data_IF_087694031937
#
_entry.id   IF_087694031937
#
_cell.length_a   1.000
_cell.length_b   1.000
_cell.length_c   1.000
_cell.angle_alpha   90.00
_cell.angle_beta   90.00
_cell.angle_gamma   90.00
#
_symmetry.space_group_name_H-M   'P 1'
#
loop_
_entity.id
_entity.type
_entity.pdbx_description
1 polymer ?
#
# COMPACT_ATOMS: atom_id res chain seq x y z
N UNK A 1 -2.46 -33.24 75.43
CA UNK A 1 -3.58 -32.48 74.88
C UNK A 1 -3.49 -31.44 74.02
N UNK A 2 -3.53 -31.10 72.52
CA UNK A 2 -4.23 -30.07 71.94
C UNK A 2 -2.65 -28.90 71.65
N UNK A 3 -2.07 -29.08 70.55
CA UNK A 3 -1.31 -27.80 69.79
C UNK A 3 -2.41 -26.96 69.20
N UNK A 4 -2.87 -26.30 69.68
CA UNK A 4 -3.35 -25.25 68.49
C UNK A 4 -2.16 -24.34 67.34
N UNK A 5 -3.01 -24.84 66.08
CA UNK A 5 -2.46 -24.20 65.26
C UNK A 5 -3.13 -22.80 64.52
N UNK A 6 -2.55 -21.95 64.97
CA UNK A 6 -2.48 -20.66 64.09
C UNK A 6 -3.13 -20.65 62.62
N UNK A 7 -4.32 -20.60 62.06
CA UNK A 7 -4.76 -20.24 60.78
C UNK A 7 -4.71 -18.56 61.05
N UNK A 8 -4.03 -17.58 60.20
CA UNK A 8 -4.30 -16.24 60.10
C UNK A 8 -3.98 -16.25 58.72
N UNK A 9 -5.33 -16.40 58.20
CA UNK A 9 -5.61 -15.18 56.97
C UNK A 9 -4.06 -14.38 55.90
N UNK A 10 -3.88 -14.98 54.20
CA UNK A 10 -3.28 -13.81 53.53
C UNK A 10 -3.98 -14.35 52.34
N UNK A 11 -4.54 -13.63 51.71
CA UNK A 11 -5.15 -13.65 50.40
C UNK A 11 -5.72 -12.42 50.36
N UNK A 12 -5.21 -11.18 49.97
CA UNK A 12 -5.60 -10.51 49.57
C UNK A 12 -5.44 -10.08 47.82
N UNK A 13 -6.65 -10.81 47.35
CA UNK A 13 -6.64 -11.10 46.40
C UNK A 13 -7.65 -9.25 45.81
N UNK A 14 -6.31 -8.53 44.71
CA UNK A 14 -6.42 -7.67 44.12
C UNK A 14 -7.82 -7.94 42.94
N UNK A 15 -8.50 -7.46 42.56
CA UNK A 15 -9.00 -7.87 41.31
C UNK A 15 -8.65 -7.71 39.77
N UNK A 16 -7.84 -8.72 39.51
CA UNK A 16 -7.15 -8.17 38.08
C UNK A 16 -8.50 -7.73 36.92
N UNK A 17 -7.58 -6.63 36.16
CA UNK A 17 -9.03 -5.87 35.13
C UNK A 17 -8.25 -6.40 33.83
N UNK A 18 -9.39 -6.63 33.01
CA UNK A 18 -9.46 -6.80 31.61
C UNK A 18 -9.67 -6.07 30.88
N UNK A 19 -8.75 -5.42 30.07
CA UNK A 19 -8.55 -4.70 29.35
C UNK A 19 -8.92 -4.74 27.64
N UNK A 20 -9.47 -3.98 27.03
CA UNK A 20 -9.78 -4.22 25.28
C UNK A 20 -9.08 -3.19 24.41
N UNK A 21 -7.90 -3.52 23.25
CA UNK A 21 -7.21 -1.90 22.62
C UNK A 21 -7.99 -2.60 21.41
N UNK A 22 -8.25 -1.73 20.61
CA UNK A 22 -8.72 -1.65 19.21
C UNK A 22 -7.82 -0.97 18.49
N UNK A 23 -7.55 -1.68 16.83
CA UNK A 23 -7.13 -1.34 16.18
C UNK A 23 -7.70 -2.30 15.11
N UNK A 24 -7.75 -0.51 14.20
CA UNK A 24 -7.79 -0.80 13.03
C UNK A 24 -6.70 -1.25 12.11
N UNK A 25 -7.48 -2.52 11.48
CA UNK A 25 -5.96 -3.28 11.09
C UNK A 25 -5.83 -2.82 9.42
N UNK A 26 -4.81 -2.01 9.65
CA UNK A 26 -3.84 -1.97 8.53
C UNK A 26 -3.50 -3.19 7.34
N UNK A 27 -4.43 -3.24 6.81
CA UNK A 27 -3.81 -4.11 5.73
C UNK A 27 -2.57 -3.71 4.87
N UNK A 28 -1.64 -4.39 4.67
CA UNK A 28 -0.67 -3.97 4.51
C UNK A 28 -0.87 -3.67 2.78
N UNK A 29 -0.60 -2.59 1.96
CA UNK A 29 -0.78 -2.08 0.81
C UNK A 29 -0.71 -3.01 -0.35
N UNK A 30 -1.50 -3.43 -1.22
CA UNK A 30 -1.62 -4.66 -2.09
C UNK A 30 -0.49 -4.18 -3.72
N UNK A 31 0.44 -4.26 -3.53
CA UNK A 31 1.39 -4.05 -4.63
C UNK A 31 1.42 -4.31 -5.73
N UNK A 32 1.04 -4.13 -7.01
CA UNK A 32 1.14 -4.55 -8.35
C UNK A 32 2.69 -3.87 -8.75
N UNK A 33 4.18 -4.55 -9.38
CA UNK A 33 4.94 -3.78 -9.94
C UNK A 33 5.92 -4.34 -11.05
N UNK A 34 5.83 -3.33 -12.04
CA UNK A 34 6.05 -3.82 -13.32
C UNK A 34 7.19 -3.31 -13.97
N UNK A 35 8.45 -3.77 -14.54
CA UNK A 35 9.24 -3.30 -14.85
C UNK A 35 9.11 -3.32 -16.63
N UNK A 36 9.40 -2.24 -17.72
CA UNK A 36 9.68 -2.25 -18.72
C UNK A 36 11.12 -2.67 -18.99
N UNK A 37 11.71 -3.57 -19.87
CA UNK A 37 12.81 -3.83 -20.54
C UNK A 37 13.00 -4.05 -21.61
N UNK A 38 14.22 -4.49 -22.12
CA UNK A 38 14.35 -4.46 -23.51
C UNK A 38 14.87 -6.27 -23.73
N UNK A 39 14.98 -6.89 -24.43
CA UNK A 39 15.04 -8.29 -24.83
C UNK A 39 16.62 -8.76 -24.03
N UNK A 40 17.44 -7.79 -23.88
CA UNK A 40 18.85 -8.60 -23.22
C UNK A 40 18.96 -8.43 -21.52
N UNK A 41 19.70 -9.26 -21.21
CA UNK A 41 20.26 -10.14 -20.05
C UNK A 41 20.27 -9.19 -18.81
N UNK A 42 19.55 -9.29 -17.41
CA UNK A 42 19.54 -9.65 -16.19
C UNK A 42 19.69 -8.62 -15.21
N UNK A 43 20.60 -7.14 -15.48
CA UNK A 43 20.82 -6.04 -15.51
C UNK A 43 19.75 -5.19 -15.27
N UNK A 44 18.74 -5.61 -16.49
CA UNK A 44 17.96 -4.73 -16.62
C UNK A 44 16.44 -5.22 -15.84
N UNK A 45 16.75 -6.34 -15.04
CA UNK A 45 15.51 -6.79 -14.12
C UNK A 45 15.42 -6.11 -12.63
N UNK A 46 14.55 -6.32 -12.19
CA UNK A 46 14.19 -5.68 -10.88
C UNK A 46 14.34 -6.85 -10.24
N UNK A 47 14.93 -6.98 -8.85
CA UNK A 47 14.71 -7.47 -7.96
C UNK A 47 14.61 -7.01 -6.64
N UNK A 48 13.88 -8.26 -5.74
CA UNK A 48 13.45 -7.72 -4.34
C UNK A 48 13.09 -6.29 -4.25
N UNK A 49 12.94 -5.83 -3.33
CA UNK A 49 12.34 -4.74 -2.52
C UNK A 49 12.77 -2.94 -3.38
N UNK A 50 12.77 -3.46 -4.94
CA UNK A 50 12.88 -2.01 -5.36
C UNK A 50 11.95 -1.32 -5.09
N UNK A 51 11.84 -0.18 -5.35
CA UNK A 51 10.77 0.52 -5.70
C UNK A 51 10.36 2.13 -4.86
N UNK A 52 9.27 2.88 -4.97
CA UNK A 52 9.12 3.73 -3.72
C UNK A 52 7.86 3.09 -3.15
N UNK A 53 7.31 2.25 -2.98
CA UNK A 53 6.78 0.99 -2.10
C UNK A 53 7.46 -0.31 -2.33
N UNK A 54 7.35 -0.98 -1.21
CA UNK A 54 8.44 -2.06 -1.18
C UNK A 54 7.59 -3.33 -1.68
N UNK A 55 7.86 -4.17 -2.85
CA UNK A 55 7.39 -5.22 -3.40
C UNK A 55 8.49 -6.29 -3.44
N UNK A 56 7.78 -7.09 -3.04
CA UNK A 56 8.98 -8.42 -3.46
C UNK A 56 8.67 -9.18 -4.34
N UNK A 57 8.01 -9.45 -5.24
CA UNK A 57 7.97 -9.33 -6.99
C UNK A 57 7.72 -8.33 -7.56
N UNK A 58 8.56 -8.19 -8.85
CA UNK A 58 8.55 -7.51 -9.87
C UNK A 58 8.34 -7.92 -11.18
N UNK A 59 7.16 -7.66 -11.69
CA UNK A 59 7.52 -8.26 -13.29
C UNK A 59 7.87 -7.68 -14.08
N UNK A 60 8.82 -8.63 -14.86
CA UNK A 60 9.85 -8.07 -15.91
C UNK A 60 9.79 -8.68 -17.11
N UNK A 61 9.14 -7.45 -17.98
CA UNK A 61 8.63 -7.55 -19.41
C UNK A 61 8.95 -6.64 -20.67
N UNK A 62 9.38 -7.17 -21.77
CA UNK A 62 9.38 -6.93 -22.62
C UNK A 62 8.02 -6.62 -23.92
N UNK A 63 7.47 -7.37 -23.57
CA UNK A 63 5.55 -7.72 -24.10
C UNK A 63 5.39 -6.25 -24.04
N UNK A 64 4.64 -6.20 -25.07
CA UNK A 64 3.39 -5.01 -25.27
C UNK A 64 2.17 -5.03 -24.92
N UNK A 65 2.00 -6.63 -24.33
CA UNK A 65 0.62 -6.68 -23.90
C UNK A 65 0.68 -7.86 -22.62
N UNK A 66 0.76 -7.94 -21.37
CA UNK A 66 0.56 -9.07 -20.53
C UNK A 66 -1.19 -8.79 -20.04
N UNK A 67 -1.37 -9.65 -19.70
CA UNK A 67 -2.45 -10.31 -19.16
C UNK A 67 -2.30 -10.46 -17.42
N UNK A 68 -3.46 -10.29 -16.33
CA UNK A 68 -3.58 -10.73 -15.04
C UNK A 68 -2.04 -10.62 -14.14
N UNK A 69 -1.73 -9.21 -14.24
CA UNK A 69 -0.79 -8.84 -13.79
C UNK A 69 -0.25 -9.52 -11.92
N UNK A 70 0.74 -10.51 -11.80
CA UNK A 70 1.11 -10.44 -10.63
C UNK A 70 1.15 -9.32 -9.05
N UNK A 71 0.64 -9.44 -8.09
CA UNK A 71 0.72 -8.75 -7.17
C UNK A 71 2.08 -8.96 -6.26
N UNK A 72 2.43 -8.26 -5.27
CA UNK A 72 3.99 -8.64 -4.29
C UNK A 72 3.99 -9.80 -3.56
N UNK A 73 3.36 -10.14 -3.77
CA UNK A 73 3.29 -11.88 -3.15
C UNK A 73 3.37 -12.87 -4.08
N UNK A 74 3.16 -12.82 -5.62
CA UNK A 74 3.19 -13.43 -6.73
C UNK A 74 1.92 -14.29 -7.12
N UNK A 75 1.09 -13.33 -6.60
CA UNK A 75 -0.51 -14.03 -6.88
C UNK A 75 -1.33 -13.31 -8.49
N UNK A 76 -1.76 -13.90 -8.84
CA UNK A 76 -2.40 -13.58 -9.95
C UNK A 76 -3.40 -12.34 -9.77
N UNK A 77 -3.62 -11.20 -10.09
CA UNK A 77 -4.53 -10.13 -10.18
C UNK A 77 -5.20 -10.13 -11.58
N UNK A 78 -6.22 -9.27 -11.44
CA UNK A 78 -7.20 -8.95 -12.72
C UNK A 78 -6.38 -7.68 -13.58
N UNK A 79 -5.31 -7.28 -13.34
CA UNK A 79 -5.13 -6.36 -13.78
C UNK A 79 -3.80 -7.09 -15.06
N UNK A 80 -4.73 -6.22 -16.25
CA UNK A 80 -4.28 -5.77 -17.41
C UNK A 80 -3.25 -4.58 -18.15
N UNK A 81 -2.30 -4.90 -18.35
CA UNK A 81 -1.29 -3.85 -19.44
C UNK A 81 -0.91 -4.14 -20.62
N UNK A 82 -1.28 -2.64 -21.63
CA UNK A 82 -1.29 -3.22 -23.35
C UNK A 82 -0.51 -2.21 -23.67
N UNK A 83 -0.11 -2.12 -24.55
CA UNK A 83 0.75 -0.88 -24.92
C UNK A 83 0.57 -0.88 -26.42
N UNK A 84 1.14 -0.04 -27.01
CA UNK A 84 1.32 -0.09 -28.94
C UNK A 84 2.33 0.72 -29.26
N UNK A 85 3.37 -0.60 -28.88
CA UNK A 85 4.72 -0.28 -30.54
C UNK A 85 5.45 0.52 -29.47
N UNK A 86 6.17 1.34 -30.01
CA UNK A 86 7.40 2.24 -29.96
C UNK A 86 8.60 1.75 -29.27
N UNK A 87 9.91 2.22 -29.23
CA UNK A 87 11.17 1.81 -28.69
C UNK A 87 11.62 1.65 -27.45
N UNK A 88 12.10 0.79 -27.18
CA UNK A 88 13.01 0.25 -25.83
C UNK A 88 14.24 0.72 -25.81
N UNK A 89 14.98 0.91 -24.71
CA UNK A 89 16.24 1.25 -24.54
C UNK A 89 16.29 0.19 -23.49
N UNK A 90 17.42 -0.83 -24.00
CA UNK A 90 18.34 -1.74 -22.91
C UNK A 90 19.05 -1.08 -21.87
N UNK A 91 19.08 0.25 -22.04
CA UNK A 91 20.29 0.96 -20.80
C UNK A 91 19.80 2.96 -20.98
N UNK A 92 19.21 3.46 -20.38
CA UNK A 92 18.98 4.48 -20.12
C UNK A 92 20.43 5.80 -19.38
N UNK A 93 20.77 4.87 -18.88
CA UNK A 93 22.24 5.56 -17.91
C UNK A 93 23.07 4.35 -17.52
N UNK A 94 23.90 4.87 -16.16
CA UNK A 94 25.22 3.85 -16.13
C UNK A 94 24.79 2.97 -15.24
N UNK A 95 25.71 2.05 -14.14
CA UNK A 95 26.17 1.12 -13.68
C UNK A 95 24.83 1.72 -12.19
N UNK A 96 25.14 2.98 -11.62
CA UNK A 96 24.25 3.21 -10.53
C UNK A 96 22.68 2.69 -10.31
N UNK A 97 22.37 2.54 -11.54
CA UNK A 97 20.61 2.26 -11.96
C UNK A 97 20.36 1.23 -12.29
N UNK A 98 21.30 0.04 -12.28
CA UNK A 98 21.26 -1.18 -12.04
C UNK A 98 20.26 -2.16 -10.95
N UNK A 99 19.54 -2.70 -11.68
CA UNK A 99 18.60 -3.65 -10.27
C UNK A 99 17.20 -2.63 -10.27
N UNK A 100 17.44 -1.71 -11.16
CA UNK A 100 16.04 -0.18 -10.66
C UNK A 100 15.59 -0.55 -11.80
N UNK A 101 14.18 -0.18 -12.08
CA UNK A 101 13.49 0.23 -13.11
C UNK A 101 13.36 1.31 -13.83
N UNK A 102 14.70 2.26 -13.47
CA UNK A 102 14.92 3.59 -14.00
C UNK A 102 15.95 2.97 -14.74
N UNK A 103 16.42 1.72 -14.73
CA UNK A 103 17.70 1.49 -16.36
C UNK A 103 17.60 1.15 -17.48
N UNK A 104 16.07 0.45 -17.80
CA UNK A 104 15.95 0.38 -18.90
C UNK A 104 14.56 0.44 -18.83
N UNK A 105 13.69 0.26 -20.34
CA UNK A 105 12.33 0.35 -20.64
C UNK A 105 12.33 1.22 -21.60
N UNK A 106 10.82 2.03 -22.20
CA UNK A 106 10.47 2.87 -23.09
C UNK A 106 11.18 3.82 -23.17
N UNK A 107 11.74 3.63 -24.38
CA UNK A 107 12.78 4.63 -24.61
C UNK A 107 11.60 6.39 -25.88
N UNK A 108 11.69 7.43 -25.69
CA UNK A 108 11.23 8.44 -26.83
C UNK A 108 12.05 9.43 -26.86
N UNK A 109 12.42 10.45 -27.74
CA UNK A 109 12.69 11.04 -28.81
C UNK A 109 11.65 12.14 -29.04
N UNK A 110 10.49 12.14 -29.02
CA UNK A 110 9.52 13.48 -29.76
C UNK A 110 8.42 13.40 -28.94
N UNK A 111 7.57 14.54 -28.89
CA UNK A 111 6.44 15.27 -28.10
C UNK A 111 5.53 14.03 -27.95
N UNK A 112 5.48 13.17 -28.50
CA UNK A 112 4.45 12.07 -28.32
C UNK A 112 5.56 10.70 -28.70
N UNK A 113 4.81 9.78 -27.48
CA UNK A 113 4.83 8.39 -27.43
C UNK A 113 4.18 7.66 -27.14
N UNK A 114 4.15 6.91 -27.69
CA UNK A 114 2.63 5.46 -27.61
C UNK A 114 2.76 5.50 -26.48
N UNK A 115 1.30 5.91 -25.65
CA UNK A 115 0.98 5.34 -23.86
C UNK A 115 0.95 3.84 -23.90
N UNK A 116 0.71 4.18 -22.51
CA UNK A 116 0.66 2.20 -21.82
C UNK A 116 -0.98 2.46 -21.26
N UNK A 117 -1.45 1.79 -21.38
CA UNK A 117 -2.87 1.77 -20.90
C UNK A 117 -2.79 0.07 -19.30
N UNK A 118 -3.25 0.62 -18.83
CA UNK A 118 -3.80 -0.29 -17.37
C UNK A 118 -5.38 -0.31 -17.30
N UNK A 119 -6.11 -1.70 -17.13
CA UNK A 119 -7.40 -2.04 -17.59
C UNK A 119 -7.72 -3.33 -16.01
N UNK A 120 -8.89 -3.09 -16.09
CA UNK A 120 -9.07 -4.30 -14.59
C UNK A 120 -8.47 -4.17 -13.59
N UNK A 121 -8.28 -3.18 -13.29
CA UNK A 121 -8.11 -2.16 -12.11
C UNK A 121 -8.84 -3.11 -10.77
N UNK A 122 -8.64 -3.77 -9.80
CA UNK A 122 -9.60 -4.54 -8.97
C UNK A 122 -9.56 -3.47 -7.75
N UNK A 123 -8.66 -2.56 -7.97
CA UNK A 123 -8.79 -1.66 -6.13
C UNK A 123 -10.15 -0.50 -6.52
N UNK A 124 -11.03 -0.50 -5.31
CA UNK A 124 -11.87 0.36 -5.00
C UNK A 124 -11.06 2.09 -4.81
N UNK A 125 -9.61 2.00 -4.93
CA UNK A 125 -8.62 3.04 -4.02
C UNK A 125 -7.49 2.82 -4.27
N UNK A 126 -6.68 3.38 -5.66
CA UNK A 126 -5.44 3.06 -5.67
C UNK A 126 -4.47 4.86 -6.11
N UNK A 127 -3.26 4.31 -5.76
CA UNK A 127 -2.61 5.43 -6.97
C UNK A 127 -1.91 4.74 -8.08
N UNK A 128 -1.09 5.47 -8.47
CA UNK A 128 0.01 4.43 -9.70
C UNK A 128 1.42 5.79 -9.49
N UNK A 129 2.69 4.71 -8.89
CA UNK A 129 3.59 5.35 -9.25
C UNK A 129 4.09 4.71 -10.83
N UNK A 130 4.53 5.82 -11.35
CA UNK A 130 5.66 6.23 -12.52
C UNK A 130 6.94 6.30 -12.36
N UNK A 131 7.48 5.03 -12.58
CA UNK A 131 9.01 5.84 -13.16
C UNK A 131 9.04 6.50 -13.81
N UNK A 132 10.41 7.54 -13.71
CA UNK A 132 10.93 8.37 -15.00
C UNK A 132 12.50 8.33 -14.65
N UNK A 133 12.40 8.08 -15.91
CA UNK A 133 14.26 7.34 -17.00
C UNK A 133 14.36 8.41 -17.89
N UNK A 134 15.51 8.54 -18.58
CA UNK A 134 15.69 8.85 -20.42
C UNK A 134 17.77 9.07 -19.97
N UNK A 135 17.74 10.07 -20.73
CA UNK A 135 19.45 9.91 -21.38
C UNK A 135 20.17 11.32 -20.70
N UNK A 136 21.25 11.73 -20.59
CA UNK A 136 21.80 12.28 -19.62
C UNK A 136 21.42 13.93 -20.29
N UNK A 137 21.07 13.74 -21.37
CA UNK A 137 20.94 14.78 -22.75
C UNK A 137 19.55 15.19 -22.22
N UNK A 138 18.79 15.01 -22.34
CA UNK A 138 17.24 15.43 -21.98
C UNK A 138 17.18 16.49 -20.58
N UNK A 139 16.49 17.55 -21.01
CA UNK A 139 16.39 19.30 -20.68
C UNK A 139 14.74 18.41 -19.83
N UNK A 140 13.96 18.34 -20.37
CA UNK A 140 12.78 17.69 -20.23
C UNK A 140 11.20 16.75 -20.47
N UNK A 141 10.59 16.25 -19.79
CA UNK A 141 9.80 15.18 -20.50
C UNK A 141 8.86 15.56 -19.70
N UNK A 142 7.21 15.16 -20.27
CA UNK A 142 6.22 15.02 -19.41
C UNK A 142 5.35 13.77 -19.20
N UNK A 143 5.00 13.27 -18.32
CA UNK A 143 3.81 12.68 -17.80
C UNK A 143 2.71 12.19 -17.68
N UNK A 144 1.35 12.56 -18.11
CA UNK A 144 0.29 12.37 -17.73
C UNK A 144 -0.61 10.86 -17.62
N UNK A 145 -1.95 11.06 -16.84
CA UNK A 145 -2.82 10.30 -17.00
C UNK A 145 -3.89 10.84 -17.35
N UNK A 146 -3.93 12.01 -17.80
CA UNK A 146 -5.00 12.73 -18.54
C UNK A 146 -6.01 13.36 -18.00
N UNK A 147 -5.75 13.77 -16.92
CA UNK A 147 -6.50 14.58 -15.54
C UNK A 147 -5.39 15.43 -15.15
N UNK A 148 -4.21 14.71 -14.64
CA UNK A 148 -2.42 15.28 -13.90
C UNK A 148 -1.33 15.64 -15.09
N UNK A 149 -0.82 16.27 -14.94
CA UNK A 149 0.69 16.36 -15.80
C UNK A 149 1.31 16.30 -15.16
N UNK A 150 3.06 15.96 -14.76
CA UNK A 150 4.06 15.97 -14.08
C UNK A 150 5.23 16.54 -15.32
N UNK A 151 6.62 17.34 -15.12
CA UNK A 151 7.61 17.36 -15.35
C UNK A 151 8.68 16.90 -15.49
N UNK A 152 9.64 15.77 -15.57
CA UNK A 152 11.07 15.64 -15.32
C UNK A 152 11.79 16.24 -16.15
N UNK A 153 12.87 16.40 -15.91
CA UNK A 153 14.48 15.65 -16.36
C UNK A 153 15.32 14.92 -15.67
N UNK A 154 15.94 13.51 -16.46
CA UNK A 154 16.44 12.06 -16.23
C UNK A 154 17.08 12.18 -15.16
N UNK A 155 17.27 11.60 -13.56
CA UNK A 155 17.85 11.82 -12.89
C UNK A 155 18.79 10.39 -12.84
N UNK A 156 19.40 10.57 -14.51
CA UNK A 156 20.36 9.15 -15.05
C UNK A 156 20.97 8.31 -13.90
N UNK A 157 22.14 9.00 -13.25
CA UNK A 157 22.89 8.63 -12.12
C UNK A 157 22.96 8.27 -10.70
N UNK A 158 21.86 8.96 -10.22
CA UNK A 158 20.99 8.50 -8.32
C UNK A 158 20.01 7.33 -8.48
N UNK A 159 20.80 6.50 -7.45
CA UNK A 159 20.06 5.48 -7.11
C UNK A 159 18.72 6.29 -6.22
N UNK A 160 18.77 7.41 -5.43
CA UNK A 160 18.55 7.93 -4.58
C UNK A 160 16.60 8.59 -5.30
N UNK A 161 15.71 7.79 -4.64
CA UNK A 161 14.38 8.35 -5.81
C UNK A 161 13.52 9.16 -5.16
N UNK A 162 13.07 10.50 -6.21
CA UNK A 162 12.93 11.56 -5.98
C UNK A 162 12.04 11.78 -6.98
N UNK A 163 10.86 12.23 -6.10
CA UNK A 163 8.91 12.55 -7.03
C UNK A 163 9.60 13.85 -7.56
N UNK A 164 9.09 13.86 -8.86
CA UNK A 164 8.51 15.08 -9.53
C UNK A 164 7.18 15.70 -9.01
N UNK A 165 7.01 17.04 -8.20
CA UNK A 165 5.77 17.71 -8.00
C UNK A 165 5.51 18.88 -8.92
N UNK A 166 6.20 18.88 -10.00
CA UNK A 166 6.50 19.70 -10.96
C UNK A 166 5.45 19.83 -12.11
N UNK A 167 4.05 20.29 -11.49
CA UNK A 167 2.88 20.24 -12.72
C UNK A 167 2.69 21.27 -14.21
N UNK A 168 3.90 22.33 -13.57
CA UNK A 168 3.93 23.59 -14.91
C UNK A 168 5.23 23.81 -15.54
N UNK A 169 5.53 23.55 -16.77
CA UNK A 169 6.54 24.17 -17.25
C UNK A 169 6.82 25.27 -18.21
N UNK A 170 8.20 25.69 -18.25
CA UNK A 170 8.11 27.32 -19.23
C UNK A 170 9.18 26.45 -20.50
N UNK A 171 8.90 26.80 -21.69
CA UNK A 171 9.35 26.39 -23.22
C UNK A 171 10.85 27.14 -23.04
N UNK A 172 11.96 25.36 -22.91
CA UNK A 172 12.99 25.52 -23.12
C UNK A 172 14.18 25.86 -21.70
N UNK A 173 13.09 25.96 -21.03
CA UNK A 173 14.36 25.19 -19.29
C UNK A 173 14.47 23.93 -19.08
N UNK A 174 14.71 23.78 -18.41
CA UNK A 174 14.98 22.58 -17.48
C UNK A 174 14.26 21.89 -16.59
N UNK A 175 13.60 20.93 -16.65
CA UNK A 175 12.84 20.55 -15.45
C UNK A 175 13.65 19.69 -14.51
N UNK A 176 13.08 19.50 -13.38
CA UNK A 176 13.28 19.29 -11.97
C UNK A 176 13.95 17.78 -12.19
N UNK A 177 14.90 17.60 -11.93
CA UNK A 177 15.25 16.01 -12.02
C UNK A 177 15.06 15.06 -10.88
N UNK A 178 14.18 14.21 -11.50
CA UNK A 178 13.38 13.41 -10.50
C UNK A 178 12.95 11.72 -11.31
N UNK A 179 12.88 10.78 -10.18
CA UNK A 179 12.63 9.33 -10.46
C UNK A 179 11.47 8.75 -10.52
N UNK A 180 10.78 9.59 -10.19
CA UNK A 180 9.23 8.97 -10.77
C UNK A 180 7.85 10.46 -10.11
N UNK A 181 6.98 10.08 -10.70
CA UNK A 181 5.51 10.71 -10.61
C UNK A 181 4.38 10.11 -10.10
N UNK A 182 3.36 10.27 -9.10
CA UNK A 182 2.68 9.77 -7.99
C UNK A 182 1.42 10.42 -9.11
N UNK A 183 0.74 9.62 -9.26
CA UNK A 183 -1.28 9.56 -9.87
C UNK A 183 -2.05 9.11 -8.78
N UNK A 184 -2.88 9.98 -8.42
CA UNK A 184 -3.63 9.61 -6.93
C UNK A 184 -2.86 9.30 -5.62
N UNK A 185 -3.75 9.63 -4.35
CA UNK A 185 -3.18 9.67 -2.93
C UNK A 185 -4.57 9.63 -2.15
N UNK A 186 -4.02 9.37 -0.79
CA UNK A 186 -4.92 8.57 -0.11
C UNK A 186 -5.76 9.87 0.50
N UNK A 187 -5.68 11.01 -0.18
CA UNK A 187 -7.10 12.11 0.14
C UNK A 187 -7.96 12.32 -1.27
N UNK A 188 -7.45 11.75 -2.50
CA UNK A 188 -7.85 12.09 -3.59
C UNK A 188 -7.46 10.88 -4.77
N UNK A 189 -7.78 9.42 -4.04
CA UNK A 189 -7.70 7.77 -4.96
C UNK A 189 -7.58 7.97 -6.23
N UNK A 190 -7.37 7.37 -7.15
CA UNK A 190 -8.26 7.04 -7.99
C UNK A 190 -8.78 6.35 -8.21
N UNK A 191 -9.96 5.58 -8.76
CA UNK A 191 -10.80 5.07 -8.69
C UNK A 191 -11.70 4.06 -9.68
N UNK A 192 -10.81 4.46 -10.61
CA UNK A 192 -11.13 4.41 -12.64
C UNK A 192 -10.85 2.66 -12.46
N UNK A 193 -11.68 1.69 -13.59
CA UNK A 193 -10.87 0.83 -13.45
C UNK A 193 -9.91 0.68 -14.38
N UNK A 194 -9.56 1.60 -15.18
CA UNK A 194 -8.83 1.63 -16.74
C UNK A 194 -8.08 3.04 -16.56
N UNK A 195 -6.97 3.19 -16.50
CA UNK A 195 -5.96 4.39 -16.69
C UNK A 195 -4.83 4.11 -17.64
N UNK A 196 -4.81 5.54 -18.67
CA UNK A 196 -3.73 5.53 -19.82
C UNK A 196 -3.18 6.18 -19.49
N UNK A 197 -1.42 5.85 -19.27
CA UNK A 197 -0.50 6.83 -19.22
C UNK A 197 0.24 7.35 -20.15
N UNK A 198 0.18 8.68 -20.28
CA UNK A 198 0.59 9.35 -21.84
C UNK A 198 1.94 10.16 -21.36
N UNK A 199 2.99 10.14 -22.25
CA UNK A 199 4.29 10.59 -21.99
C UNK A 199 5.12 11.28 -23.08
N UNK A 200 5.99 11.93 -22.96
CA UNK A 200 6.55 12.57 -24.42
C UNK A 200 7.78 13.72 -24.06
N UNK A 201 8.60 13.86 -24.54
CA UNK A 201 8.81 15.74 -24.33
C UNK A 201 8.29 16.29 -24.09
N UNK A 202 8.92 17.17 -23.04
CA UNK A 202 8.07 18.79 -23.29
C UNK A 202 7.93 19.91 -24.42
N UNK A 203 7.43 21.11 -24.26
CA UNK A 203 7.80 21.41 -25.64
C UNK A 203 9.23 22.16 -25.59
N UNK A 204 9.58 21.92 -26.64
CA UNK A 204 10.88 22.88 -26.94
C UNK A 204 12.26 22.22 -26.50
N UNK A 205 11.69 20.90 -25.72
CA UNK A 205 12.58 20.43 -24.83
C UNK A 205 13.77 19.23 -26.28
N UNK A 206 14.55 18.80 -25.68
CA UNK A 206 15.47 17.74 -26.63
C UNK A 206 16.13 16.90 -25.95
N UNK A 207 16.74 15.70 -26.35
CA UNK A 207 17.44 14.46 -25.78
C UNK A 207 15.97 13.65 -25.39
N UNK A 208 16.47 12.20 -25.61
CA UNK A 208 15.66 11.26 -25.05
C UNK A 208 15.36 11.13 -23.74
N UNK A 209 13.81 11.01 -23.92
CA UNK A 209 13.51 10.48 -22.22
C UNK A 209 13.14 9.23 -22.36
N UNK A 210 12.57 8.71 -21.09
CA UNK A 210 11.96 7.20 -20.68
C UNK A 210 11.03 6.94 -19.74
N UNK A 211 10.56 5.88 -19.80
CA UNK A 211 9.85 5.35 -18.66
C UNK A 211 9.96 3.73 -18.50
N UNK A 212 10.59 3.52 -17.12
CA UNK A 212 11.07 2.75 -16.50
C UNK A 212 9.80 1.67 -16.25
N UNK A 213 8.55 2.00 -15.37
CA UNK A 213 8.11 0.98 -14.95
C UNK A 213 6.89 1.60 -13.99
N UNK A 214 6.32 1.19 -13.72
CA UNK A 214 5.24 1.46 -12.84
C UNK A 214 4.49 0.50 -11.59
N UNK A 215 4.32 1.37 -10.43
CA UNK A 215 3.57 0.45 -9.19
C UNK A 215 1.65 0.82 -9.44
N UNK A 216 1.38 -0.04 -8.90
CA UNK A 216 -0.06 0.25 -8.80
C UNK A 216 -0.36 -0.29 -7.55
N UNK A 217 -0.58 0.45 -6.31
CA UNK A 217 -0.53 0.47 -4.83
C UNK A 217 -1.91 0.86 -4.28
N UNK A 218 -2.75 -0.04 -3.91
CA UNK A 218 -4.27 -0.30 -3.46
C UNK A 218 -3.64 0.62 -2.02
N UNK A 219 -4.44 1.72 -2.35
CA UNK A 219 -4.70 2.20 -1.04
C UNK A 219 -6.01 1.63 -0.02
N UNK A 220 -5.56 1.99 1.51
CA UNK A 220 -6.75 1.34 1.71
C UNK A 220 -7.96 2.45 1.92
N UNK A 221 -9.08 1.11 2.02
CA UNK A 221 -10.46 2.12 2.10
C UNK A 221 -10.83 3.60 3.10
N UNK A 222 -11.62 4.65 2.46
CA UNK A 222 -11.18 6.10 2.78
C UNK A 222 -10.68 5.78 4.54
N UNK A 223 -9.57 6.74 4.69
CA UNK A 223 -8.60 5.96 6.29
C UNK A 223 -10.24 6.62 7.14
N UNK A 224 -10.34 5.84 8.47
CA UNK A 224 -11.53 5.69 9.38
C UNK A 224 -11.30 7.13 10.25
N UNK A 225 -12.62 7.37 9.65
CA UNK A 225 -12.98 8.97 10.64
C UNK A 225 -13.54 8.57 11.41
N UNK A 226 -13.94 7.48 12.09
CA UNK A 226 -14.54 7.05 13.59
C UNK A 226 -13.23 6.63 14.44
N UNK A 227 -12.29 6.89 15.10
CA UNK A 227 -12.02 6.20 16.35
C UNK A 227 -12.61 5.57 17.24
N UNK A 228 -12.16 4.18 16.98
CA UNK A 228 -13.08 2.99 17.78
C UNK A 228 -13.55 3.50 19.23
N UNK A 229 -14.39 3.51 19.63
CA UNK A 229 -14.28 3.39 21.14
C UNK A 229 -15.87 2.67 21.38
N UNK A 230 -15.55 2.00 22.58
CA UNK A 230 -16.53 0.95 23.01
C UNK A 230 -17.36 1.41 23.70
N UNK A 231 -18.88 1.20 23.31
CA UNK A 231 -20.12 1.58 23.61
C UNK A 231 -20.82 0.90 25.11
N UNK A 232 -20.60 -0.73 24.58
CA UNK A 232 -21.19 -1.80 25.03
C UNK A 232 -20.23 -2.44 25.45
N UNK A 233 -20.73 -3.41 26.56
CA UNK A 233 -19.93 -4.38 26.92
C UNK A 233 -20.92 -5.20 27.71
N UNK A 234 -21.64 -6.41 27.80
CA UNK A 234 -21.97 -7.47 28.16
C UNK A 234 -21.46 -9.11 28.67
N UNK A 235 -21.21 -9.61 29.35
CA UNK A 235 -20.77 -10.94 29.45
C UNK A 235 -22.01 -12.32 29.73
N UNK A 236 -21.68 -12.75 29.53
CA UNK A 236 -22.56 -14.06 30.51
C UNK A 236 -21.49 -14.83 30.82
N UNK A 237 -21.02 -15.16 32.10
CA UNK A 237 -19.92 -16.20 32.83
C UNK A 237 -20.65 -18.08 32.69
N UNK A 238 -22.11 -17.85 32.31
CA UNK A 238 -22.78 -19.42 32.07
C UNK A 238 -21.92 -19.53 30.53
N UNK A 239 -22.55 -19.08 29.72
CA UNK A 239 -22.14 -19.19 28.78
C UNK A 239 -20.65 -18.90 27.89
N UNK A 240 -19.60 -18.17 28.52
CA UNK A 240 -18.60 -17.96 28.09
C UNK A 240 -18.65 -16.49 27.32
N UNK A 241 -19.62 -15.99 27.01
CA UNK A 241 -19.57 -15.28 25.68
C UNK A 241 -19.73 -13.77 26.20
N UNK A 242 -18.71 -13.03 25.37
CA UNK A 242 -18.55 -11.64 25.56
C UNK A 242 -19.46 -11.00 24.11
N UNK A 243 -20.62 -10.28 24.56
CA UNK A 243 -20.96 -8.78 23.48
C UNK A 243 -20.54 -7.55 23.60
N UNK A 244 -19.82 -7.56 22.11
CA UNK A 244 -19.35 -5.93 22.07
C UNK A 244 -19.77 -5.37 21.48
N UNK A 245 -20.10 -3.50 21.55
CA UNK A 245 -20.44 -3.15 21.04
C UNK A 245 -19.71 -1.35 20.78
N UNK A 246 -19.00 -1.56 19.38
CA UNK A 246 -17.80 -0.09 19.42
C UNK A 246 -18.61 0.87 17.74
N UNK A 247 -18.01 1.97 18.25
CA UNK A 247 -18.00 2.91 16.79
C UNK A 247 -17.14 2.39 15.70
N UNK A 248 -17.64 2.20 14.57
CA UNK A 248 -16.81 1.84 13.89
C UNK A 248 -17.59 2.06 11.98
N UNK A 249 -16.38 2.66 11.33
CA UNK A 249 -16.60 3.16 10.17
C UNK A 249 -17.19 1.69 8.83
N UNK A 250 -18.37 2.15 8.31
CA UNK A 250 -18.62 0.66 7.20
C UNK A 250 -17.55 0.65 6.58
N UNK A 251 -17.15 -0.67 6.74
CA UNK A 251 -16.80 -1.16 5.40
C UNK A 251 -14.68 -1.32 6.38
N UNK A 252 -14.77 -1.35 7.41
CA UNK A 252 -13.47 -1.34 8.43
C UNK A 252 -13.60 -2.93 8.95
N UNK A 253 -12.19 -3.17 8.71
CA UNK A 253 -11.69 -4.70 9.64
C UNK A 253 -11.57 -4.31 10.69
N UNK A 254 -11.88 -4.93 11.46
CA UNK A 254 -11.43 -4.74 12.93
C UNK A 254 -10.58 -6.05 13.96
N UNK A 255 -9.91 -6.00 14.75
CA UNK A 255 -9.52 -6.85 15.65
C UNK A 255 -9.68 -6.35 17.02
N UNK A 256 -9.59 -7.38 17.96
CA UNK A 256 -10.39 -7.15 19.41
C UNK A 256 -9.08 -8.03 19.96
N UNK A 257 -8.49 -7.23 20.81
CA UNK A 257 -7.12 -7.54 21.94
C UNK A 257 -7.61 -7.72 23.24
N UNK A 258 -7.17 -8.29 23.97
CA UNK A 258 -7.70 -8.51 25.08
C UNK A 258 -6.02 -8.08 26.11
N UNK A 259 -6.07 -7.82 27.27
CA UNK A 259 -4.74 -7.55 28.06
C UNK A 259 -5.29 -7.90 29.96
N UNK A 260 -4.72 -8.72 30.76
CA UNK A 260 -5.32 -8.70 31.53
C UNK A 260 -4.26 -8.22 32.79
N UNK A 261 -2.86 -7.26 32.40
CA UNK A 261 -1.72 -6.25 33.00
C UNK A 261 -1.49 -4.95 32.28
N UNK A 262 -2.49 -4.67 31.54
CA UNK A 262 -2.36 -3.46 30.62
C UNK A 262 -0.69 -2.95 29.83
N UNK A 263 0.16 -4.46 29.79
CA UNK A 263 1.35 -4.41 30.00
C UNK A 263 1.89 -5.56 28.46
N UNK A 264 1.20 -6.38 28.22
CA UNK A 264 1.25 -7.18 27.15
C UNK A 264 -0.24 -7.37 26.84
N UNK A 265 -0.67 -6.86 25.43
CA UNK A 265 -1.55 -7.38 24.40
C UNK A 265 -1.36 -8.41 23.34
N UNK A 266 -0.28 -8.82 24.24
CA UNK A 266 -0.72 -9.89 22.36
C UNK A 266 -1.87 -11.29 22.26
N UNK A 267 -2.48 -11.45 23.55
CA UNK A 267 -3.65 -12.31 23.18
C UNK A 267 -4.91 -11.32 22.16
N UNK A 268 -4.61 -12.36 21.39
CA UNK A 268 -5.92 -11.30 20.16
C UNK A 268 -6.70 -12.62 20.44
N UNK A 269 -8.12 -12.04 20.81
CA UNK A 269 -9.38 -12.84 21.23
C UNK A 269 -10.60 -12.71 20.22
N UNK A 270 -10.38 -11.75 19.22
CA UNK A 270 -11.14 -12.05 17.71
C UNK A 270 -10.10 -11.23 16.46
N UNK A 271 -10.30 -11.97 15.21
CA UNK A 271 -9.63 -10.82 14.50
C UNK A 271 -10.17 -10.98 12.82
N UNK A 272 -10.31 -9.80 12.41
CA UNK A 272 -11.29 -9.69 11.18
C UNK A 272 -12.44 -9.70 11.26
N UNK A 273 -12.81 -9.03 11.92
CA UNK A 273 -14.58 -8.70 12.52
C UNK A 273 -14.71 -7.14 11.43
N UNK A 274 -15.31 -7.50 10.07
CA UNK A 274 -16.00 -7.14 9.42
C UNK A 274 -16.92 -6.16 10.01
N UNK A 275 -16.67 -4.79 10.14
CA UNK A 275 -17.68 -3.66 10.05
C UNK A 275 -19.51 -3.67 9.35
N UNK A 276 -20.28 -3.25 10.27
CA UNK A 276 -21.64 -3.44 9.23
C UNK A 276 -21.60 -2.01 8.08
N UNK A 277 -22.11 -2.30 7.17
CA UNK A 277 -21.98 -1.54 5.87
C UNK A 277 -23.01 -0.48 6.15
N UNK A 278 -23.64 -0.49 7.11
CA UNK A 278 -25.37 0.85 7.05
C UNK A 278 -25.13 0.87 9.06
N UNK A 279 -24.12 0.78 9.80
CA UNK A 279 -24.08 1.29 10.77
C UNK A 279 -22.80 1.99 11.17
N UNK A 280 -22.99 3.10 12.00
CA UNK A 280 -22.09 3.44 12.49
C UNK A 280 -21.30 2.95 13.56
N UNK A 281 -21.88 1.80 14.12
CA UNK A 281 -21.26 0.48 15.45
C UNK A 281 -21.23 -0.91 14.57
N UNK A 282 -20.33 -1.63 15.35
CA UNK A 282 -20.44 -2.90 14.91
C UNK A 282 -20.67 -3.54 16.70
N UNK A 283 -21.75 -4.81 16.08
CA UNK A 283 -21.62 -5.53 17.55
C UNK A 283 -20.95 -6.78 17.51
N UNK A 284 -20.65 -7.56 17.90
CA UNK A 284 -19.76 -8.84 17.86
C UNK A 284 -19.81 -9.64 19.07
N UNK A 285 -20.67 -10.90 18.94
CA UNK A 285 -20.47 -11.99 20.07
C UNK A 285 -19.17 -13.18 19.71
N UNK A 286 -18.29 -12.64 21.06
CA UNK A 286 -16.83 -13.40 20.67
C UNK A 286 -17.12 -14.54 22.42
N UNK A 287 -16.90 -15.53 21.64
CA UNK A 287 -17.09 -17.20 22.41
C UNK A 287 -15.85 -17.17 23.31
N UNK A 288 -15.30 -16.87 24.58
CA UNK A 288 -14.33 -16.86 25.16
C UNK A 288 -13.62 -18.52 26.41
N UNK A 289 -14.77 -19.20 25.79
CA UNK A 289 -14.47 -20.93 26.57
C UNK A 289 -12.98 -21.31 25.65
N UNK A 290 -12.40 -20.80 24.55
CA UNK A 290 -11.13 -21.12 24.44
C UNK A 290 -9.60 -20.59 24.78
N UNK A 291 -10.38 -19.18 25.73
CA UNK A 291 -9.27 -18.00 26.21
C UNK A 291 -9.38 -18.41 27.82
N UNK A 292 -8.55 -19.41 28.43
CA UNK A 292 -9.26 -19.72 30.09
C UNK A 292 -9.01 -18.80 30.99
N UNK A 293 -7.67 -17.87 30.74
CA UNK A 293 -6.80 -17.22 31.32
C UNK A 293 -7.91 -15.52 31.52
N UNK A 294 -9.02 -15.82 30.52
CA UNK A 294 -10.12 -14.42 30.45
C UNK A 294 -11.91 -15.50 31.20
N UNK A 295 -11.56 -16.18 31.64
CA UNK A 295 -12.78 -16.78 32.67
C UNK A 295 -13.49 -16.29 33.58
N UNK A 296 -12.50 -15.82 34.66
CA UNK A 296 -12.99 -15.82 36.31
C UNK A 296 -12.55 -13.54 36.27
N UNK A 297 -12.37 -12.96 35.18
CA UNK A 297 -11.47 -11.88 35.42
C UNK A 297 -13.45 -10.45 35.49
N UNK A 298 -12.86 -9.35 36.17
CA UNK A 298 -13.73 -8.13 35.99
C UNK A 298 -12.92 -7.84 34.94
N UNK A 299 -14.49 -7.43 33.64
CA UNK A 299 -14.15 -6.82 32.61
C UNK A 299 -14.28 -4.88 32.65
N UNK A 300 -13.73 -4.39 32.07
CA UNK A 300 -13.64 -2.18 31.86
C UNK A 300 -12.84 -2.35 30.94
N UNK A 301 -13.86 -1.22 30.23
CA UNK A 301 -13.06 -0.80 29.02
C UNK A 301 -12.62 0.71 29.34
N UNK A 302 -11.77 1.26 28.11
CA UNK A 302 -11.11 2.59 28.25
C UNK A 302 -11.44 2.98 26.52
N UNK A 303 -11.70 4.24 26.43
CA UNK A 303 -11.36 4.74 24.81
C UNK A 303 -10.69 5.12 24.56
#
# INVERSE_FOLDING_TARGET
>A
MNRQASKMICGSFLPTFMVMLFSATITRAEVISFNFHATSVNNQRVFGKFGVEPADNWINSSEDMMSDLQNSEGNATTVDMTRSGGARSGSFSGAPLNGSPMKAGLQFFGASSPPFTLSQIPYANYKIIVYLTGFNGNNASFVSDGNSTFYWDPKAFSSILTETLQTTYEEGTDAVKSNYAVFGSDAAPLTDTSITISFGLAPGASGGGGIGGFQIVSLPDPPTTVKPEVKEVSFDSVSSLLSLTWSSDPGQTYAVKASTDLSNWGLEVATSIDAREDSDTTTEEIDLSGVPELRDQKKSTFG
#
